data_IF_500864294514
#
_entry.id   IF_500864294514
#
_cell.length_a   1.000
_cell.length_b   1.000
_cell.length_c   1.000
_cell.angle_alpha   90.00
_cell.angle_beta   90.00
_cell.angle_gamma   90.00
#
_symmetry.space_group_name_H-M   'P 1'
#
loop_
_entity.id
_entity.type
_entity.pdbx_description
1 polymer ?
#
# COMPACT_ATOMS: atom_id res chain seq x y z
N UNK A 1 -1.76 23.08 2.43
CA UNK A 1 -1.35 21.85 2.81
C UNK A 1 0.14 21.55 1.29
N UNK A 2 0.47 21.19 2.73
CA UNK A 2 2.27 20.59 2.32
C UNK A 2 1.95 19.14 1.54
N UNK A 3 3.02 18.64 1.09
CA UNK A 3 2.94 17.14 0.53
C UNK A 3 3.16 16.39 1.86
N UNK A 4 2.19 15.25 1.61
CA UNK A 4 2.60 14.60 2.93
C UNK A 4 3.43 13.12 1.94
N UNK A 5 4.54 12.74 3.44
CA UNK A 5 5.67 11.87 3.49
C UNK A 5 4.77 10.60 4.10
N UNK A 6 4.63 9.31 3.67
CA UNK A 6 4.09 8.74 4.70
C UNK A 6 5.20 7.79 5.26
N UNK A 7 5.34 7.20 6.50
CA UNK A 7 5.99 5.98 7.10
C UNK A 7 5.71 4.71 6.25
N UNK A 8 6.86 4.00 5.57
CA UNK A 8 6.38 2.56 4.93
C UNK A 8 5.72 1.51 5.91
N UNK A 9 4.83 0.65 5.36
CA UNK A 9 4.70 -0.28 5.88
C UNK A 9 5.45 -1.29 5.64
N UNK A 10 6.22 -2.50 6.38
CA UNK A 10 6.93 -3.28 6.04
C UNK A 10 6.43 -4.30 5.86
N UNK A 11 6.53 -5.55 5.13
CA UNK A 11 5.64 -6.73 5.57
C UNK A 11 6.59 -7.63 5.10
N UNK A 12 6.54 -8.71 6.29
CA UNK A 12 7.76 -10.23 5.56
C UNK A 12 6.81 -10.94 5.35
N UNK A 13 6.99 -11.50 3.82
CA UNK A 13 6.29 -12.40 3.59
C UNK A 13 7.56 -13.48 2.85
N UNK A 14 6.73 -15.27 3.32
CA UNK A 14 8.23 -16.26 2.15
C UNK A 14 8.66 -16.01 1.24
N UNK A 15 8.03 -15.06 0.23
CA UNK A 15 8.63 -15.23 -1.23
C UNK A 15 9.27 -13.39 -1.16
N UNK A 16 9.66 -13.20 0.10
CA UNK A 16 10.54 -11.87 0.24
C UNK A 16 11.70 -11.99 0.27
N UNK A 17 12.74 -10.87 -0.01
CA UNK A 17 14.27 -10.23 -0.62
C UNK A 17 14.64 -9.60 0.44
N UNK A 18 15.86 -9.02 -0.03
CA UNK A 18 16.11 -7.62 0.77
C UNK A 18 16.58 -6.56 -0.18
N UNK A 19 16.35 -6.61 -1.04
CA UNK A 19 16.11 -5.04 -2.46
C UNK A 19 15.76 -4.50 -1.97
N UNK A 20 14.52 -4.31 -1.39
CA UNK A 20 13.77 -3.27 -0.56
C UNK A 20 14.97 -2.44 0.10
N UNK A 21 15.93 -2.89 1.21
CA UNK A 21 16.13 -2.54 1.97
C UNK A 21 18.09 -2.29 1.35
N UNK A 22 18.38 -2.72 0.33
CA UNK A 22 19.59 -3.00 0.05
C UNK A 22 19.62 -1.85 -1.30
N UNK A 23 18.38 -1.96 -2.21
CA UNK A 23 18.36 -1.19 -3.17
C UNK A 23 17.41 0.21 -3.05
N UNK A 24 16.33 0.09 -2.19
CA UNK A 24 15.54 1.27 -1.78
C UNK A 24 15.44 1.81 -0.46
N UNK A 25 16.62 1.79 0.05
CA UNK A 25 17.14 1.91 1.76
C UNK A 25 16.20 1.98 2.12
N UNK A 26 15.04 1.25 2.42
CA UNK A 26 13.53 0.57 3.46
C UNK A 26 14.71 0.80 4.66
N UNK A 27 14.02 1.02 6.20
CA UNK A 27 14.49 0.67 7.00
C UNK A 27 14.07 -1.03 7.58
N UNK A 28 14.36 -1.64 6.83
CA UNK A 28 14.26 -3.63 7.08
C UNK A 28 14.99 -3.33 8.19
N UNK A 29 14.76 -4.73 9.24
CA UNK A 29 15.84 -5.28 10.05
C UNK A 29 16.73 -6.68 9.11
N UNK A 30 16.96 -7.30 9.57
CA UNK A 30 18.09 -8.56 9.43
C UNK A 30 16.93 -9.85 9.15
N UNK A 31 15.57 -10.03 8.79
CA UNK A 31 15.48 -11.13 8.31
C UNK A 31 15.65 -10.62 7.00
N UNK A 32 15.43 -11.78 6.28
CA UNK A 32 15.55 -11.90 4.78
C UNK A 32 14.74 -11.99 3.93
N UNK A 33 13.23 -12.09 4.38
CA UNK A 33 11.76 -12.06 3.18
C UNK A 33 10.81 -10.96 3.86
N UNK A 34 11.55 -9.91 3.50
CA UNK A 34 11.26 -8.53 3.19
C UNK A 34 10.64 -8.26 2.05
N UNK A 35 9.42 -8.48 1.62
CA UNK A 35 8.25 -8.66 0.58
C UNK A 35 7.72 -7.62 -0.17
N UNK A 36 7.41 -6.64 0.90
CA UNK A 36 6.26 -5.66 0.19
C UNK A 36 6.66 -4.50 1.60
N UNK A 37 6.46 -3.32 0.81
CA UNK A 37 6.80 -1.84 1.33
C UNK A 37 5.51 -0.74 0.69
N UNK A 38 4.25 -0.81 1.57
CA UNK A 38 3.48 -0.38 1.44
C UNK A 38 3.84 1.05 1.81
N UNK A 39 3.77 2.12 0.76
CA UNK A 39 3.91 3.82 0.16
C UNK A 39 2.59 4.31 0.60
N UNK A 40 1.56 3.83 0.31
CA UNK A 40 0.43 4.59 0.32
C UNK A 40 -0.82 3.37 0.77
N UNK A 41 -1.54 3.06 1.95
CA UNK A 41 -2.30 2.36 2.11
C UNK A 41 -3.04 3.46 3.09
N UNK A 42 -4.65 3.01 3.43
CA UNK A 42 -6.08 2.91 3.93
C UNK A 42 -6.35 1.92 4.69
N UNK A 43 -6.27 0.40 4.24
CA UNK A 43 -6.90 -0.66 4.40
C UNK A 43 -6.50 -1.51 5.87
N UNK A 44 -7.82 -1.76 6.54
CA UNK A 44 -8.12 -2.04 7.83
C UNK A 44 -6.53 -3.06 8.75
N UNK A 45 -5.96 -3.85 7.68
CA UNK A 45 -4.13 -4.31 8.12
C UNK A 45 -3.20 -3.30 7.37
N UNK A 46 -3.54 -2.33 7.49
CA UNK A 46 -2.62 -1.53 7.30
C UNK A 46 -2.94 0.05 6.52
N UNK A 47 -2.48 0.84 7.60
CA UNK A 47 -3.05 2.51 7.05
C UNK A 47 -1.66 3.20 7.61
N UNK A 48 -1.31 3.87 6.20
CA UNK A 48 0.14 5.13 6.42
C UNK A 48 -0.51 5.96 7.46
N UNK A 49 0.98 6.31 8.20
CA UNK A 49 1.24 7.48 9.21
C UNK A 49 1.99 8.39 8.26
N UNK A 50 1.42 9.27 8.46
CA UNK A 50 1.98 10.59 8.06
C UNK A 50 3.39 10.88 8.73
N UNK A 51 4.83 11.09 8.39
CA UNK A 51 6.02 11.05 8.76
C UNK A 51 6.70 12.81 8.94
N UNK A 52 6.00 13.67 8.20
CA UNK A 52 6.13 15.05 8.27
C UNK A 52 4.61 15.93 8.69
N UNK A 53 5.17 17.22 9.28
CA UNK A 53 4.37 18.01 9.12
C UNK A 53 3.06 18.26 10.02
N UNK A 54 2.49 19.16 10.08
CA UNK A 54 1.36 18.98 11.42
C UNK A 54 0.48 18.65 11.87
N UNK A 55 0.30 17.11 10.63
CA UNK A 55 -0.07 15.87 10.62
C UNK A 55 0.61 14.91 11.48
N UNK A 56 2.01 14.73 11.22
CA UNK A 56 3.00 13.44 11.92
C UNK A 56 1.97 12.96 12.70
N UNK A 57 2.08 11.78 12.60
CA UNK A 57 1.59 10.69 13.75
C UNK A 57 -0.13 10.06 13.49
N UNK A 58 -0.75 10.86 12.53
CA UNK A 58 -2.16 10.41 12.05
C UNK A 58 -2.35 9.58 10.94
N UNK A 59 -3.00 8.70 10.80
CA UNK A 59 -3.07 8.05 9.96
C UNK A 59 -3.85 7.90 8.64
N UNK A 60 -3.50 8.09 7.44
CA UNK A 60 -4.21 8.01 5.90
C UNK A 60 -5.60 8.50 6.56
N UNK A 61 -6.39 7.29 7.12
CA UNK A 61 -7.62 6.89 7.58
C UNK A 61 -8.28 8.31 8.49
N UNK A 62 -7.81 8.92 9.32
CA UNK A 62 -7.68 9.91 9.90
C UNK A 62 -8.03 11.01 9.46
N UNK A 63 -6.36 11.42 8.24
CA UNK A 63 -6.68 12.27 7.45
C UNK A 63 -8.28 12.62 6.18
N UNK A 64 -8.09 10.99 6.08
CA UNK A 64 -9.66 11.28 4.99
C UNK A 64 -10.71 11.35 5.82
N UNK A 65 -10.88 11.33 6.93
CA UNK A 65 -12.24 12.05 7.90
C UNK A 65 -12.22 14.06 7.74
N UNK A 66 -10.99 14.16 8.46
CA UNK A 66 -10.85 15.57 8.48
C UNK A 66 -10.57 16.29 7.39
N UNK A 67 -10.22 15.61 6.37
CA UNK A 67 -9.51 16.60 5.27
C UNK A 67 -9.83 15.76 4.30
N UNK A 68 -10.45 15.21 3.94
CA UNK A 68 -11.26 14.68 2.66
C UNK A 68 -10.70 15.07 1.61
N UNK A 69 -11.54 16.32 1.44
CA UNK A 69 -11.48 17.07 0.32
C UNK A 69 -10.36 17.46 -0.30
N UNK A 70 -9.33 17.83 0.35
CA UNK A 70 -7.88 18.15 0.32
C UNK A 70 -7.23 17.05 -0.49
N UNK A 71 -7.36 15.97 0.05
CA UNK A 71 -6.77 14.74 -0.01
C UNK A 71 -7.40 14.07 -1.98
N UNK A 72 -8.80 14.26 -1.64
CA UNK A 72 -9.09 13.66 -2.67
C UNK A 72 -9.40 14.57 -4.00
N UNK A 73 -9.71 15.85 -4.03
CA UNK A 73 -10.28 16.73 -4.88
C UNK A 73 -11.59 16.23 -5.05
N UNK A 74 -11.67 15.98 -6.64
CA UNK A 74 -13.08 15.80 -7.39
C UNK A 74 -13.67 14.21 -6.51
N UNK A 75 -12.29 13.48 -5.92
CA UNK A 75 -13.23 12.34 -5.84
C UNK A 75 -13.30 12.41 -4.18
N UNK A 76 -14.34 13.16 -3.36
CA UNK A 76 -14.30 13.53 -1.91
C UNK A 76 -15.31 12.50 -1.49
N UNK A 77 -16.42 12.61 -3.01
CA UNK A 77 -17.10 11.19 -2.17
C UNK A 77 -17.04 9.81 -2.10
N UNK A 78 -15.55 9.81 -1.97
CA UNK A 78 -15.18 8.53 -1.51
C UNK A 78 -15.06 8.35 -0.18
N UNK A 79 -15.49 7.68 0.36
CA UNK A 79 -15.27 7.21 2.21
C UNK A 79 -13.57 6.65 2.28
N UNK A 80 -13.52 6.64 1.50
CA UNK A 80 -12.06 5.50 1.91
C UNK A 80 -10.60 6.08 0.52
N UNK A 81 -9.34 5.88 1.15
CA UNK A 81 -8.47 6.46 0.06
C UNK A 81 -8.40 5.34 -0.80
N UNK A 82 -8.89 4.97 -2.14
CA UNK A 82 -8.81 3.72 -3.38
C UNK A 82 -7.99 2.80 -3.59
N UNK A 83 -6.44 3.76 -3.38
CA UNK A 83 -5.74 3.21 -4.06
C UNK A 83 -4.70 2.19 -3.05
N UNK A 84 -3.46 1.48 -3.10
CA UNK A 84 -2.92 0.66 -2.20
C UNK A 84 -1.35 0.91 -3.43
N UNK A 85 -0.56 1.42 -2.70
CA UNK A 85 0.53 1.48 -3.32
C UNK A 85 1.49 0.80 -2.60
N UNK A 86 2.05 0.29 -3.44
CA UNK A 86 3.65 -0.86 -2.79
C UNK A 86 5.06 -0.97 -3.49
N UNK A 87 6.29 -1.03 -3.01
CA UNK A 87 7.46 -1.92 -3.83
C UNK A 87 7.13 -3.48 -3.27
N UNK A 88 7.43 -3.98 -4.27
CA UNK A 88 7.73 -5.75 -3.76
C UNK A 88 8.86 -6.67 -4.10
N UNK A 89 9.16 -7.31 -3.57
CA UNK A 89 10.88 -7.76 -3.85
C UNK A 89 10.15 -9.02 -3.84
N UNK A 90 10.00 -9.73 -5.23
CA UNK A 90 9.90 -10.76 -5.53
C UNK A 90 10.70 -11.73 -5.95
N UNK A 91 11.30 -12.72 -4.50
CA UNK A 91 12.22 -13.10 -4.54
C UNK A 91 12.49 -14.77 -4.72
N UNK A 92 11.17 -15.31 -4.45
CA UNK A 92 10.67 -16.34 -5.13
C UNK A 92 9.53 -16.51 -5.98
N UNK A 93 8.91 -17.63 -6.02
CA UNK A 93 7.33 -17.03 -6.86
C UNK A 93 6.34 -17.11 -6.12
N UNK A 94 5.44 -16.28 -6.51
CA UNK A 94 4.59 -15.59 -6.08
C UNK A 94 3.24 -16.84 -6.26
N UNK A 95 1.81 -17.00 -5.42
CA UNK A 95 0.69 -17.87 -6.15
C UNK A 95 0.48 -17.46 -7.35
N UNK A 96 -0.28 -18.04 -8.06
CA UNK A 96 -1.42 -17.72 -9.17
C UNK A 96 -2.50 -17.23 -8.60
N UNK A 97 -3.02 -15.65 -9.41
CA UNK A 97 -4.46 -15.08 -8.46
C UNK A 97 -4.99 -14.60 -9.31
N UNK A 98 -6.23 -14.51 -9.46
CA UNK A 98 -7.01 -13.69 -9.75
C UNK A 98 -7.75 -13.43 -9.01
N UNK A 99 -7.90 -11.93 -9.00
CA UNK A 99 -9.02 -10.73 -8.83
C UNK A 99 -10.37 -10.65 -9.43
N UNK A 100 -11.30 -10.81 -8.60
CA UNK A 100 -12.75 -10.04 -8.62
C UNK A 100 -12.41 -8.79 -9.21
N UNK A 101 -13.68 -8.59 -10.08
CA UNK A 101 -14.36 -7.09 -9.98
C UNK A 101 -14.95 -6.88 -8.97
N UNK A 102 -15.41 -5.10 -8.98
CA UNK A 102 -16.45 -4.84 -8.21
C UNK A 102 -17.35 -5.63 -7.61
N UNK A 103 -18.30 -6.36 -8.70
CA UNK A 103 -19.56 -6.74 -9.21
C UNK A 103 -19.40 -8.05 -8.30
N UNK A 104 -18.60 -9.05 -8.75
CA UNK A 104 -17.82 -10.72 -8.40
C UNK A 104 -17.82 -10.20 -6.78
N UNK A 105 -17.08 -9.23 -6.48
CA UNK A 105 -16.21 -8.35 -4.51
C UNK A 105 -17.98 -8.79 -4.20
N UNK A 106 -18.79 -7.80 -4.42
CA UNK A 106 -20.20 -7.85 -3.43
C UNK A 106 -20.40 -9.29 -3.63
N UNK A 107 -20.82 -10.13 -4.72
CA UNK A 107 -21.36 -11.37 -4.94
C UNK A 107 -20.54 -12.26 -4.19
N UNK A 108 -19.58 -12.40 -4.00
CA UNK A 108 -19.04 -13.26 -3.13
C UNK A 108 -18.81 -12.64 -1.45
N UNK A 109 -19.86 -11.61 -1.30
CA UNK A 109 -19.59 -11.00 0.39
C UNK A 109 -18.51 -10.83 0.96
N UNK A 110 -17.22 -10.28 0.07
CA UNK A 110 -16.26 -9.94 0.23
C UNK A 110 -15.88 -9.08 1.31
N UNK A 111 -17.02 -8.20 1.68
CA UNK A 111 -16.49 -7.09 2.27
C UNK A 111 -15.88 -6.12 1.89
N UNK A 112 -15.30 -5.82 0.45
CA UNK A 112 -14.18 -5.85 0.13
C UNK A 112 -14.74 -5.10 -1.48
N UNK A 113 -14.22 -3.97 -2.00
CA UNK A 113 -14.11 -3.85 -3.75
C UNK A 113 -13.77 -4.98 -4.47
N UNK A 114 -13.37 -4.94 -5.90
CA UNK A 114 -13.11 -5.97 -6.65
C UNK A 114 -11.52 -4.85 -6.68
N UNK A 115 -10.40 -5.88 -7.27
CA UNK A 115 -8.96 -5.58 -7.44
C UNK A 115 -8.66 -5.52 -8.27
N UNK A 116 -8.28 -4.23 -9.47
CA UNK A 116 -7.37 -4.30 -10.64
C UNK A 116 -6.18 -3.76 -10.10
N UNK A 117 -5.30 -4.37 -10.79
CA UNK A 117 -3.86 -3.76 -10.32
C UNK A 117 -2.97 -3.46 -11.69
N UNK A 118 -1.90 -2.89 -11.48
CA UNK A 118 -1.10 -2.29 -12.52
C UNK A 118 0.34 -2.60 -12.15
N UNK A 119 1.33 -3.05 -12.97
CA UNK A 119 3.06 -3.37 -12.04
C UNK A 119 3.61 -3.00 -13.09
N UNK A 120 4.84 -1.84 -12.36
CA UNK A 120 5.57 -1.52 -13.41
C UNK A 120 6.56 -2.28 -12.52
N UNK A 121 7.57 -3.26 -13.41
CA UNK A 121 8.77 -3.51 -13.14
C UNK A 121 10.10 -2.60 -13.05
N UNK A 122 10.69 -2.39 -12.23
CA UNK A 122 12.17 -1.66 -11.92
C UNK A 122 12.82 -2.33 -12.02
N UNK A 123 13.47 -3.46 -12.01
CA UNK A 123 14.53 -4.53 -12.04
C UNK A 123 13.99 -5.80 -12.26
N UNK A 124 14.73 -6.81 -12.75
CA UNK A 124 14.30 -8.40 -12.97
C UNK A 124 15.94 -9.21 -13.72
N UNK A 125 15.99 -10.31 -12.79
CA UNK A 125 16.93 -10.98 -13.32
C UNK A 125 16.62 -11.32 -14.48
N UNK A 126 17.73 -11.72 -15.13
CA UNK A 126 17.38 -12.28 -17.12
C UNK A 126 16.94 -14.21 -16.57
#
# INVERSE_FOLDING_TARGET
MQPFVFTPILKQIRWGGRKLGTVLHKPIGDAADYAESWEIADQPDGRSVAANGEFSGQTLSSLMQSHRKQIMGRHAAMDQFPLLIKFLDANDWLSLQVHPNDEQAQNYGAGENGKTEAWVILDAEP
#
